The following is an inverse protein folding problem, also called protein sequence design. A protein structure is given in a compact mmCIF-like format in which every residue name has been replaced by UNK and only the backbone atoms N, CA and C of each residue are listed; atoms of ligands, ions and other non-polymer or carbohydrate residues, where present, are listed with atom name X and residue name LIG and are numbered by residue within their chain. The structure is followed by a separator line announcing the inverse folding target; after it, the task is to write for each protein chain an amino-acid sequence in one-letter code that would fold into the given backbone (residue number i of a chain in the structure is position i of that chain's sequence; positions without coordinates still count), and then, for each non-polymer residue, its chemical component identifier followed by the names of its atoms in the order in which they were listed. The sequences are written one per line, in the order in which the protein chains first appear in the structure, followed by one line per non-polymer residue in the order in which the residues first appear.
data_IF_026441890029
#
_entry.id   IF_026441890029
#
_cell.length_a   1.000
_cell.length_b   1.000
_cell.length_c   1.000
_cell.angle_alpha   90.00
_cell.angle_beta   90.00
_cell.angle_gamma   90.00
#
_symmetry.space_group_name_H-M   'P 1'
#
loop_
_entity.id
_entity.type
_entity.pdbx_description
1 polymer ?
#
# COMPACT_ATOMS: atom_id res chain seq x y z
N UNK A 1 36.19 -3.18 10.09
CA UNK A 1 34.52 -4.00 9.95
C UNK A 1 33.73 -2.58 10.30
N UNK A 2 34.30 -1.54 9.50
CA UNK A 2 33.15 -0.31 9.22
C UNK A 2 32.21 -0.36 7.91
N UNK A 3 32.56 -1.20 6.94
CA UNK A 3 32.01 -1.27 5.49
C UNK A 3 30.30 -2.37 5.97
N UNK A 4 30.00 -3.12 6.76
CA UNK A 4 28.70 -3.57 6.84
C UNK A 4 27.64 -2.78 7.24
N UNK A 5 27.90 -1.85 8.48
CA UNK A 5 27.18 -1.35 9.35
C UNK A 5 26.21 0.12 8.54
N UNK A 6 26.93 0.44 7.02
CA UNK A 6 26.79 1.63 6.29
C UNK A 6 26.04 1.10 5.55
N UNK A 7 25.89 -0.03 5.19
CA UNK A 7 25.30 -1.06 3.77
C UNK A 7 23.60 -1.36 4.32
N UNK A 8 23.81 -2.10 5.57
CA UNK A 8 22.47 -2.26 6.57
C UNK A 8 21.28 -1.13 6.79
N UNK A 9 22.38 -0.16 7.14
CA UNK A 9 21.50 1.58 7.05
C UNK A 9 21.03 1.75 5.95
N UNK A 10 21.10 1.53 4.42
CA UNK A 10 21.04 2.10 3.03
C UNK A 10 19.86 1.31 2.44
N UNK A 11 20.26 -0.52 2.93
CA UNK A 11 18.79 -1.30 2.65
C UNK A 11 17.67 -0.73 3.35
N UNK A 12 18.17 -0.37 4.64
CA UNK A 12 16.32 -0.30 5.49
C UNK A 12 16.06 1.00 5.02
N UNK A 13 16.96 1.73 4.59
CA UNK A 13 16.02 3.18 3.93
C UNK A 13 15.45 3.01 2.68
N UNK A 14 15.95 2.19 1.67
CA UNK A 14 15.56 1.70 0.54
C UNK A 14 14.18 1.04 0.78
N UNK A 15 14.41 0.23 1.21
CA UNK A 15 12.80 -0.42 1.86
C UNK A 15 11.98 0.14 2.46
N UNK A 16 12.30 1.34 3.20
CA UNK A 16 11.27 2.06 3.72
C UNK A 16 10.34 2.68 2.85
N UNK A 17 11.64 3.59 2.23
CA UNK A 17 10.80 4.24 0.61
C UNK A 17 10.33 3.49 -0.19
N UNK A 18 10.74 2.41 -0.63
CA UNK A 18 9.60 1.18 -1.13
C UNK A 18 8.49 0.83 -1.21
N UNK A 19 8.34 0.71 1.04
CA UNK A 19 7.03 0.52 1.30
C UNK A 19 6.31 1.51 0.89
N UNK A 20 6.77 2.55 1.34
CA UNK A 20 5.62 4.07 1.24
C UNK A 20 5.50 4.50 0.33
N UNK A 21 6.11 3.94 -1.08
CA UNK A 21 5.76 4.56 -2.50
C UNK A 21 4.63 3.28 -2.93
N UNK A 22 4.82 1.99 -2.70
CA UNK A 22 3.53 1.07 -2.43
C UNK A 22 2.61 1.57 -2.38
N UNK A 23 2.52 2.19 -0.62
CA UNK A 23 1.19 2.59 0.02
C UNK A 23 0.77 4.12 -0.63
N UNK A 24 1.32 4.71 -1.31
CA UNK A 24 0.64 5.86 -1.97
C UNK A 24 0.18 5.21 -3.13
N UNK A 25 0.81 4.79 -3.87
CA UNK A 25 0.68 3.60 -5.09
C UNK A 25 -1.46 2.83 -4.87
N UNK A 26 -1.43 2.26 -3.63
CA UNK A 26 -2.46 1.84 -2.97
C UNK A 26 -3.50 3.01 -3.29
N UNK A 27 -3.38 3.42 -2.45
CA UNK A 27 -4.34 4.51 -1.60
C UNK A 27 -4.70 5.89 -3.36
N UNK A 28 -3.79 5.57 -4.20
CA UNK A 28 -4.02 6.25 -5.36
C UNK A 28 -5.19 5.62 -6.48
N UNK A 29 -4.91 3.85 -6.40
CA UNK A 29 -5.35 2.97 -6.65
C UNK A 29 -6.77 3.07 -6.40
N UNK A 30 -6.58 2.86 -4.80
CA UNK A 30 -8.02 3.08 -4.71
C UNK A 30 -9.60 4.02 -4.02
N UNK A 31 -8.92 5.09 -4.71
CA UNK A 31 -9.30 6.66 -4.53
C UNK A 31 -9.56 6.54 -6.25
N UNK A 32 -8.80 6.29 -6.97
CA UNK A 32 -9.56 5.98 -8.13
C UNK A 32 -10.81 5.35 -8.62
N UNK A 33 -10.65 3.74 -7.92
CA UNK A 33 -11.78 2.51 -8.05
C UNK A 33 -12.81 3.48 -7.02
N UNK A 34 -13.04 4.49 -6.03
CA UNK A 34 -14.12 5.17 -5.47
C UNK A 34 -14.58 6.06 -6.74
N UNK A 35 -13.68 6.96 -7.09
CA UNK A 35 -14.52 7.64 -8.50
C UNK A 35 -15.11 7.10 -9.75
N UNK A 36 -14.83 5.76 -9.51
CA UNK A 36 -15.44 4.94 -11.22
C UNK A 36 -16.77 4.05 -10.15
N UNK A 37 -17.29 4.57 -9.17
CA UNK A 37 -18.39 4.45 -8.26
C UNK A 37 -18.13 3.01 -8.16
N UNK A 38 -16.83 2.76 -7.90
CA UNK A 38 -17.10 0.86 -7.13
C UNK A 38 -17.36 0.94 -5.68
N UNK A 39 -17.96 0.27 -5.07
CA UNK A 39 -18.73 -0.29 -3.88
C UNK A 39 -17.34 -0.39 -3.12
N UNK A 40 -17.15 -0.47 -1.58
CA UNK A 40 -16.18 -0.86 -0.78
C UNK A 40 -15.72 -2.65 -0.66
N UNK A 41 -16.80 -3.31 -0.63
CA UNK A 41 -16.94 -4.60 -1.73
C UNK A 41 -15.93 -5.11 -2.42
N UNK A 42 -16.64 -4.44 -4.03
CA UNK A 42 -15.58 -4.45 -5.00
C UNK A 42 -13.90 -4.31 -4.83
N UNK A 43 -13.79 -2.87 -4.11
CA UNK A 43 -12.58 -2.58 -4.30
C UNK A 43 -11.74 -3.45 -3.50
N UNK A 44 -12.60 -3.91 -2.04
CA UNK A 44 -11.43 -4.87 -1.38
C UNK A 44 -11.45 -6.43 -2.17
N UNK A 45 -12.11 -6.69 -3.17
CA UNK A 45 -11.98 -8.00 -3.92
C UNK A 45 -10.98 -7.84 -5.36
N UNK A 46 -10.93 -6.25 -5.32
CA UNK A 46 -10.55 -5.66 -6.34
C UNK A 46 -8.77 -5.75 -5.89
N UNK A 47 -8.80 -5.21 -4.81
CA UNK A 47 -7.61 -5.02 -3.88
C UNK A 47 -6.80 -7.06 -3.31
N UNK A 48 -7.78 -8.07 -2.88
CA UNK A 48 -7.27 -9.36 -2.81
C UNK A 48 -7.09 -9.57 -4.08
N UNK A 49 -7.68 -9.91 -5.34
CA UNK A 49 -7.74 -10.47 -6.09
C UNK A 49 -6.71 -10.22 -6.98
N UNK A 50 -5.72 -8.81 -7.13
CA UNK A 50 -4.59 -8.26 -8.00
C UNK A 50 -3.55 -7.68 -7.27
N UNK A 51 -3.44 -7.49 -6.08
CA UNK A 51 -2.35 -7.14 -5.43
C UNK A 51 -2.24 -8.16 -3.80
N UNK A 52 -2.84 -9.22 -3.61
CA UNK A 52 -2.46 -10.46 -3.28
C UNK A 52 -2.74 -10.16 -1.67
N UNK A 53 -3.39 -8.89 -1.67
CA UNK A 53 -3.89 -8.64 0.14
C UNK A 53 -4.70 -9.84 0.66
N UNK A 54 -4.13 -10.04 1.98
CA UNK A 54 -5.17 -10.52 2.49
C UNK A 54 -6.82 -9.92 2.90
N UNK A 55 -7.56 -10.70 3.56
CA UNK A 55 -8.75 -9.31 3.29
C UNK A 55 -8.73 -8.70 4.36
N UNK A 56 -8.50 -8.74 5.88
CA UNK A 56 -7.80 -7.49 7.06
C UNK A 56 -6.68 -6.62 6.16
N UNK A 57 -5.82 -6.98 5.38
CA UNK A 57 -5.15 -6.01 4.61
C UNK A 57 -5.61 -5.05 3.57
N UNK A 58 -6.86 -5.49 2.84
CA UNK A 58 -7.42 -4.59 1.69
C UNK A 58 -8.62 -3.92 2.56
N UNK A 59 -9.25 -4.35 3.42
CA UNK A 59 -9.95 -3.40 4.62
C UNK A 59 -9.23 -2.10 5.14
N UNK A 60 -8.12 -2.58 5.84
CA UNK A 60 -6.85 -1.19 6.03
C UNK A 60 -6.64 -0.18 5.24
N UNK A 61 -6.00 -1.13 3.73
CA UNK A 61 -5.87 0.00 2.70
C UNK A 61 -6.92 0.66 2.58
N UNK A 62 -8.08 0.25 2.25
CA UNK A 62 -9.62 1.30 2.14
C UNK A 62 -9.42 2.04 3.04
N UNK A 63 -9.61 1.41 4.82
CA UNK A 63 -9.90 2.62 5.50
C UNK A 63 -8.79 3.69 5.65
N UNK A 64 -7.52 3.38 5.54
CA UNK A 64 -6.61 4.48 5.17
C UNK A 64 -6.56 5.24 4.25
N UNK A 65 -7.14 4.62 2.82
CA UNK A 65 -6.89 5.36 1.86
C UNK A 65 -8.46 6.63 1.48
N UNK A 66 -9.61 6.21 2.14
CA UNK A 66 -10.91 6.92 3.08
C UNK A 66 -10.16 7.90 3.87
N UNK A 67 -9.81 7.94 4.42
CA UNK A 67 -9.36 8.80 5.87
C UNK A 67 -7.99 9.34 5.58
N UNK A 68 -7.19 9.41 4.51
CA UNK A 68 -6.01 10.59 3.69
C UNK A 68 -6.82 10.92 2.81
N UNK A 69 -7.57 12.13 3.09
CA UNK A 69 -7.99 13.33 2.35
C UNK A 69 -7.24 13.81 0.94
#
# INVERSE_FOLDING_TARGET
MQGDARKGAIEEYAARQSAYARQEERVKTIKGLVKLNFTKEQIIDFLTQNLNLSQQEADNAYNQAMATA
#
